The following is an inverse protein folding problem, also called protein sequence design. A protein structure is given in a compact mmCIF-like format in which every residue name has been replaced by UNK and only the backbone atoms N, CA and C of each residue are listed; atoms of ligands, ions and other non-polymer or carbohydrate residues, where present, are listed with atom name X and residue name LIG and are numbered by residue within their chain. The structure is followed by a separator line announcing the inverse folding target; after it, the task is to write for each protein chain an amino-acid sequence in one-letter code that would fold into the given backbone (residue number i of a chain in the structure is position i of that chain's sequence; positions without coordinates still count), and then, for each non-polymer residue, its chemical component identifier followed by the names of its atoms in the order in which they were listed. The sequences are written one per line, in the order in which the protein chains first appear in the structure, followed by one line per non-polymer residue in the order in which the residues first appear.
data_IF_563014955588
#
_entry.id   IF_563014955588
#
_cell.length_a   1.000
_cell.length_b   1.000
_cell.length_c   1.000
_cell.angle_alpha   90.00
_cell.angle_beta   90.00
_cell.angle_gamma   90.00
#
_symmetry.space_group_name_H-M   'P 1'
#
loop_
_entity.id
_entity.type
_entity.pdbx_description
1 polymer ?
#
# COMPACT_ATOMS: atom_id res chain seq x y z
N UNK A 1 31.83 -5.52 -6.30
CA UNK A 1 30.42 -5.44 -6.91
C UNK A 1 29.70 -6.93 -6.16
N UNK A 2 28.97 -6.35 -5.85
CA UNK A 2 27.81 -7.40 -5.28
C UNK A 2 26.99 -7.57 -5.82
N UNK A 3 27.21 -9.35 -5.84
CA UNK A 3 25.94 -10.09 -6.94
C UNK A 3 25.00 -9.81 -6.28
N UNK A 4 23.83 -9.38 -6.79
CA UNK A 4 22.54 -8.95 -6.44
C UNK A 4 22.16 -10.31 -6.11
N UNK A 5 21.17 -10.34 -4.45
CA UNK A 5 20.22 -11.32 -4.63
C UNK A 5 18.75 -10.95 -4.98
N UNK A 6 18.68 -11.52 -5.87
CA UNK A 6 17.44 -12.02 -6.70
C UNK A 6 16.05 -12.58 -5.33
N UNK A 7 15.19 -11.52 -5.44
CA UNK A 7 14.10 -12.12 -3.96
C UNK A 7 12.59 -12.04 -4.72
N UNK A 8 11.82 -12.78 -4.94
CA UNK A 8 10.51 -12.64 -5.22
C UNK A 8 9.61 -12.10 -3.86
N UNK A 9 9.02 -11.08 -4.03
CA UNK A 9 8.52 -10.06 -3.54
C UNK A 9 8.00 -10.55 -1.88
N UNK A 10 7.58 -11.70 -1.71
CA UNK A 10 6.72 -12.26 -0.45
C UNK A 10 7.52 -12.97 0.49
N UNK A 11 9.18 -13.27 0.07
CA UNK A 11 10.02 -13.43 0.61
C UNK A 11 11.27 -12.19 0.87
N UNK A 12 10.94 -10.90 0.79
CA UNK A 12 11.71 -9.58 1.31
C UNK A 12 10.89 -9.57 2.30
N UNK A 13 10.07 -9.32 3.30
CA UNK A 13 10.10 -9.16 4.81
C UNK A 13 10.73 -9.61 5.65
N UNK A 14 10.71 -11.54 5.05
CA UNK A 14 11.64 -12.71 5.97
C UNK A 14 12.84 -12.14 5.60
N UNK A 15 13.76 -11.42 4.53
CA UNK A 15 14.96 -11.09 4.36
C UNK A 15 15.11 -9.94 5.27
N UNK A 16 14.11 -8.88 5.54
CA UNK A 16 14.45 -7.98 6.20
C UNK A 16 14.43 -8.40 7.56
N UNK A 17 13.90 -9.26 8.04
CA UNK A 17 13.61 -9.66 9.77
C UNK A 17 15.07 -10.76 9.61
N UNK A 18 15.69 -11.01 8.87
CA UNK A 18 16.61 -11.95 8.85
C UNK A 18 18.00 -11.06 9.02
N UNK A 19 17.87 -9.65 8.24
CA UNK A 19 18.88 -8.42 8.88
C UNK A 19 18.84 -8.18 9.51
N UNK A 20 17.94 -7.78 10.14
CA UNK A 20 18.25 -7.08 11.46
C UNK A 20 18.10 -8.01 12.64
N UNK A 21 17.39 -9.49 13.03
CA UNK A 21 18.06 -10.22 13.66
C UNK A 21 19.40 -10.16 13.64
N UNK A 22 20.52 -9.93 12.88
CA UNK A 22 22.06 -10.55 12.64
C UNK A 22 22.30 -8.92 12.94
N UNK A 23 21.96 -8.07 12.60
CA UNK A 23 22.17 -6.59 13.41
C UNK A 23 22.27 -6.20 15.09
N UNK A 24 21.09 -6.94 15.37
CA UNK A 24 20.72 -7.20 16.42
C UNK A 24 21.30 -8.05 17.31
N UNK A 25 21.91 -8.92 16.96
CA UNK A 25 22.83 -9.74 17.26
C UNK A 25 24.42 -9.39 17.50
N UNK A 26 24.79 -7.98 16.87
CA UNK A 26 26.00 -7.29 17.00
C UNK A 26 26.44 -7.29 18.32
N UNK A 27 27.68 -7.05 18.89
CA UNK A 27 28.19 -7.02 20.26
C UNK A 27 28.11 -6.30 20.40
N UNK A 28 27.94 -4.92 19.70
CA UNK A 28 28.03 -3.12 19.49
C UNK A 28 26.60 -3.08 20.25
N UNK A 29 26.15 -3.02 21.45
CA UNK A 29 25.07 -2.34 21.49
C UNK A 29 23.85 -1.45 20.65
N UNK A 30 25.42 -0.53 20.16
CA UNK A 30 24.66 0.71 20.00
C UNK A 30 24.10 0.37 19.03
N UNK A 31 24.48 -0.41 18.27
CA UNK A 31 24.30 -1.14 16.63
C UNK A 31 22.74 -1.26 16.89
N UNK A 32 22.18 -2.07 17.76
CA UNK A 32 21.10 -2.32 17.93
C UNK A 32 20.15 -1.57 18.30
N UNK A 33 20.28 -0.68 19.02
CA UNK A 33 19.76 0.96 19.75
C UNK A 33 19.44 1.66 18.24
N UNK A 34 20.64 1.70 16.82
CA UNK A 34 20.18 2.39 16.40
C UNK A 34 19.56 1.57 15.12
N UNK A 35 19.43 0.65 15.03
CA UNK A 35 18.80 -0.38 14.03
C UNK A 35 16.89 -0.18 14.99
N UNK A 36 16.84 -0.54 15.73
CA UNK A 36 15.28 -0.22 16.71
C UNK A 36 15.17 1.15 16.29
N UNK A 37 15.62 2.26 16.51
CA UNK A 37 15.58 3.89 16.43
C UNK A 37 15.05 4.11 15.02
N UNK A 38 15.97 3.51 13.98
CA UNK A 38 15.71 3.42 12.37
C UNK A 38 14.29 2.95 12.27
N UNK A 39 14.19 1.19 12.76
CA UNK A 39 13.04 0.80 12.11
C UNK A 39 11.23 1.29 12.76
N UNK A 40 11.69 2.47 13.89
CA UNK A 40 10.79 2.86 14.69
C UNK A 40 10.59 4.14 13.89
N UNK A 41 11.35 5.00 13.26
CA UNK A 41 11.09 5.99 12.20
C UNK A 41 10.42 5.43 10.69
N UNK A 42 10.95 4.55 10.43
CA UNK A 42 10.44 3.86 9.38
C UNK A 42 8.65 3.60 9.80
N UNK A 43 8.61 2.96 10.19
CA UNK A 43 7.16 2.74 10.65
C UNK A 43 6.55 4.03 10.75
N UNK A 44 6.56 5.27 11.47
CA UNK A 44 6.26 6.02 11.42
C UNK A 44 6.31 6.88 10.05
N UNK A 45 7.15 6.70 9.17
CA UNK A 45 7.45 7.23 8.02
C UNK A 45 6.13 6.72 7.12
N UNK A 46 6.22 5.53 6.80
CA UNK A 46 5.30 4.50 6.27
C UNK A 46 3.74 4.55 6.53
N UNK A 47 3.27 4.60 7.78
CA UNK A 47 1.95 4.55 8.49
C UNK A 47 1.29 6.42 8.18
N UNK A 48 2.26 7.00 8.38
CA UNK A 48 1.57 8.43 7.80
C UNK A 48 1.77 8.94 6.82
N UNK A 49 2.84 8.21 5.61
CA UNK A 49 2.49 8.62 4.18
C UNK A 49 1.47 7.78 3.46
N UNK A 50 1.37 6.33 3.85
CA UNK A 50 -0.35 5.40 3.26
C UNK A 50 -1.27 6.15 4.04
N UNK A 51 -1.53 6.65 5.39
CA UNK A 51 -2.46 6.87 5.59
C UNK A 51 -3.11 8.17 4.61
N UNK A 52 -2.24 9.32 4.54
CA UNK A 52 -2.04 10.48 3.61
C UNK A 52 -3.02 9.79 2.15
N UNK A 53 -1.95 8.63 1.84
CA UNK A 53 -2.12 8.55 -0.08
C UNK A 53 -3.63 7.85 0.10
N UNK A 54 -4.04 7.32 1.13
CA UNK A 54 -5.47 6.76 0.63
C UNK A 54 -6.05 7.42 1.33
N UNK A 55 -6.63 8.38 1.98
CA UNK A 55 -7.20 9.90 2.41
C UNK A 55 -7.18 10.72 0.93
N UNK A 56 -6.11 10.45 0.52
CA UNK A 56 -6.39 11.63 -1.45
C UNK A 56 -6.65 11.00 -1.89
N UNK A 57 -6.82 9.46 -2.49
CA UNK A 57 -7.34 8.84 -2.98
C UNK A 57 -8.68 8.40 -2.89
N UNK A 58 -9.33 8.50 -1.41
CA UNK A 58 -11.07 8.38 -1.33
C UNK A 58 -11.49 10.11 -1.76
N UNK A 59 -10.53 10.97 -1.67
CA UNK A 59 -11.29 12.41 -1.99
C UNK A 59 -11.38 12.69 -3.52
N UNK A 60 -10.59 11.60 -3.80
CA UNK A 60 -10.83 11.98 -5.63
C UNK A 60 -12.27 10.72 -5.98
N UNK A 61 -12.70 9.75 -5.32
CA UNK A 61 -14.34 8.67 -5.36
C UNK A 61 -13.53 7.62 -6.05
N UNK A 62 -12.02 7.60 -5.13
CA UNK A 62 -11.14 6.28 -6.05
C UNK A 62 -11.51 5.00 -5.02
N UNK A 63 -12.61 4.76 -4.42
CA UNK A 63 -13.23 3.94 -3.37
C UNK A 63 -12.87 2.40 -4.18
N UNK A 64 -13.35 1.96 -5.20
CA UNK A 64 -13.33 0.78 -6.36
C UNK A 64 -11.53 0.55 -5.99
N UNK A 65 -10.86 1.83 -6.47
CA UNK A 65 -9.59 1.44 -6.59
C UNK A 65 -8.75 0.96 -5.23
N UNK A 66 -9.15 1.65 -3.98
CA UNK A 66 -8.96 1.08 -2.65
C UNK A 66 -9.25 -0.03 -2.60
N UNK A 67 -10.40 -0.92 -2.51
CA UNK A 67 -10.95 -2.11 -2.87
C UNK A 67 -10.26 -3.14 -3.62
N UNK A 68 -9.99 -2.68 -4.44
CA UNK A 68 -8.85 -3.02 -5.42
C UNK A 68 -7.20 -3.17 -5.05
N UNK A 69 -6.94 -2.34 -4.65
CA UNK A 69 -5.71 -2.27 -3.71
C UNK A 69 -5.46 -3.39 -2.62
N UNK A 70 -6.59 -3.21 -2.15
CA UNK A 70 -6.53 -4.08 -0.77
C UNK A 70 -6.77 -5.37 -0.68
N UNK A 71 -7.30 -6.10 -2.31
CA UNK A 71 -6.98 -7.37 -2.26
C UNK A 71 -5.85 -7.59 -3.01
N UNK A 72 -5.28 -6.76 -3.61
CA UNK A 72 -4.04 -7.34 -4.52
C UNK A 72 -3.15 -7.92 -3.35
N UNK A 73 -2.22 -8.64 -3.46
CA UNK A 73 -1.62 -9.37 -3.09
C UNK A 73 -0.26 -9.03 -2.07
N UNK A 74 0.30 -7.66 -2.63
CA UNK A 74 1.15 -6.91 -2.56
C UNK A 74 1.16 -5.75 -1.41
N UNK A 75 -0.09 -4.76 -2.66
CA UNK A 75 -0.75 -3.46 -1.98
C UNK A 75 -1.31 -3.75 -0.48
N UNK A 76 -2.22 -4.71 -0.71
CA UNK A 76 -2.78 -5.41 0.53
C UNK A 76 -2.08 -5.65 1.65
N UNK A 77 -1.19 -6.27 1.33
CA UNK A 77 -0.11 -6.40 2.84
C UNK A 77 0.44 -5.52 2.66
N UNK A 78 0.99 -4.78 2.25
CA UNK A 78 1.40 -3.31 2.85
C UNK A 78 0.38 -2.52 3.52
N UNK A 79 -0.87 -2.64 3.17
CA UNK A 79 -2.14 -1.68 3.68
C UNK A 79 -2.83 -2.47 5.23
N UNK A 80 -2.35 -3.36 4.86
CA UNK A 80 -2.95 -4.53 6.39
C UNK A 80 -1.27 -4.42 7.31
N UNK A 81 -0.42 -4.24 7.09
CA UNK A 81 0.61 -3.83 8.01
C UNK A 81 0.18 -2.70 8.95
N UNK A 82 -0.60 -2.27 8.34
CA UNK A 82 -0.42 -0.78 8.91
C UNK A 82 -2.14 -0.63 9.36
N UNK A 83 -3.06 -1.50 9.45
CA UNK A 83 -4.01 -1.50 9.64
C UNK A 83 -4.96 -0.79 9.10
N UNK A 84 -4.32 -0.75 7.90
CA UNK A 84 -5.41 0.32 6.62
C UNK A 84 -6.59 -0.10 5.63
N UNK A 85 -6.12 -1.47 6.09
CA UNK A 85 -7.04 -2.47 5.06
C UNK A 85 -8.80 -2.82 5.56
N UNK A 86 -8.88 -2.87 7.11
CA UNK A 86 -9.81 -2.80 7.35
C UNK A 86 -10.57 -1.19 7.44
N UNK A 87 -10.18 -0.48 7.30
CA UNK A 87 -10.61 0.91 7.10
C UNK A 87 -11.41 1.52 6.04
N UNK A 88 -10.86 0.74 4.46
CA UNK A 88 -11.08 0.18 2.92
C UNK A 88 -12.36 -0.58 3.28
N UNK A 89 -12.20 -1.86 3.72
CA UNK A 89 -13.06 -2.79 3.71
C UNK A 89 -14.23 -3.39 4.90
N UNK A 90 -14.88 -2.42 5.14
CA UNK A 90 -15.61 -2.12 6.15
C UNK A 90 -17.02 -3.20 5.81
N UNK A 91 -16.89 -4.41 6.36
CA UNK A 91 -17.85 -5.57 6.08
C UNK A 91 -18.19 -5.88 4.73
N UNK A 92 -17.62 -6.89 4.11
CA UNK A 92 -18.46 -8.12 3.51
C UNK A 92 -18.64 -7.93 2.46
N UNK A 93 -19.06 -6.73 1.78
CA UNK A 93 -20.24 -6.11 0.92
C UNK A 93 -19.80 -5.78 -0.25
N UNK A 94 -19.08 -6.69 -1.12
CA UNK A 94 -18.39 -6.26 -2.40
C UNK A 94 -19.95 -5.51 -3.35
N UNK A 95 -19.46 -4.79 -3.26
CA UNK A 95 -20.91 -4.25 -4.17
C UNK A 95 -20.12 -4.69 -5.96
N UNK A 96 -20.99 -5.29 -6.62
CA UNK A 96 -19.99 -5.27 -8.44
C UNK A 96 -19.66 -3.98 -8.75
N UNK A 97 -18.74 -4.02 -9.47
CA UNK A 97 -18.06 -2.64 -9.65
C UNK A 97 -18.67 -2.18 -11.04
N UNK A 98 -19.49 -0.64 -10.83
CA UNK A 98 -20.15 -0.49 -11.52
C UNK A 98 -19.25 -0.01 -13.39
N UNK A 99 -20.00 -0.59 -14.23
CA UNK A 99 -19.73 -0.42 -15.09
C UNK A 99 -19.15 0.76 -15.63
N UNK A 100 -18.08 0.52 -16.73
CA UNK A 100 -17.35 1.83 -16.89
C UNK A 100 -18.03 3.42 -17.51
N UNK A 101 -18.02 4.20 -17.51
CA UNK A 101 -19.34 5.29 -17.62
C UNK A 101 -19.13 5.42 -19.74
N UNK A 102 -20.25 4.76 -20.11
CA UNK A 102 -20.41 4.61 -21.64
C UNK A 102 -20.42 5.71 -22.09
N UNK A 103 -19.48 6.84 -22.92
CA UNK A 103 -19.29 7.70 -23.47
C UNK A 103 -21.16 8.41 -23.96
N UNK A 104 -21.02 9.17 -23.24
CA UNK A 104 -22.18 10.32 -23.49
C UNK A 104 -22.20 10.45 -24.98
N UNK A 105 -23.74 9.97 -25.98
CA UNK A 105 -23.77 10.21 -27.23
C UNK A 105 -24.85 11.72 -26.92
N UNK A 106 -23.65 12.85 -27.33
CA UNK A 106 -24.42 14.16 -27.46
C UNK A 106 -24.89 13.87 -28.80
N UNK A 107 -25.98 14.27 -29.09
CA UNK A 107 -26.53 14.55 -30.04
C UNK A 107 -27.00 16.10 -30.68
N UNK A 108 -25.77 16.52 -31.45
CA UNK A 108 -26.02 17.93 -31.78
C UNK A 108 -27.38 17.54 -32.67
N UNK A 109 -28.27 18.64 -32.37
CA UNK A 109 -29.61 19.20 -32.94
C UNK A 109 -28.85 20.34 -34.03
N UNK A 110 -28.97 20.11 -35.24
CA UNK A 110 -28.31 21.07 -36.27
C UNK A 110 -29.64 21.79 -36.02
N UNK A 111 -29.24 23.34 -35.67
CA UNK A 111 -30.24 24.16 -36.03
C UNK A 111 -30.94 24.57 -37.45
N UNK A 112 -32.10 23.98 -38.29
CA UNK A 112 -32.40 24.60 -39.35
C UNK A 112 -32.38 26.12 -39.29
N UNK A 113 -31.87 26.38 -40.66
CA UNK A 113 -31.58 27.88 -40.62
C UNK A 113 -33.07 28.35 -41.64
#
# INVERSE_FOLDING_TARGET
MSDGEELAYQDVGARIGELVDRLMANPDESVGERVTELLDWVDVFHREGLTQLVALVEKWRGEIFLESAAEDPVAGTLLDAYDLKDLILPDGGSTPPPPPPQPTVVQIRKRDR
#
